data_IF_449164478991
#
_entry.id   IF_449164478991
#
_cell.length_a   1.000
_cell.length_b   1.000
_cell.length_c   1.000
_cell.angle_alpha   90.00
_cell.angle_beta   90.00
_cell.angle_gamma   90.00
#
_symmetry.space_group_name_H-M   'P 1'
#
loop_
_entity.id
_entity.type
_entity.pdbx_description
1 polymer ?
#
# COMPACT_ATOMS: atom_id res chain seq x y z
N UNK A 1 -3.22 9.63 -8.07
CA UNK A 1 -4.09 10.29 -6.37
C UNK A 1 -4.21 8.70 -5.34
N UNK A 2 -4.92 8.04 -6.06
CA UNK A 2 -5.96 7.23 -5.22
C UNK A 2 -4.94 5.67 -4.21
N UNK A 3 -4.00 5.76 -4.68
CA UNK A 3 -2.65 5.45 -4.57
C UNK A 3 -2.44 5.92 -2.90
N UNK A 4 -2.32 7.23 -3.33
CA UNK A 4 -1.23 8.11 -2.18
C UNK A 4 -2.09 8.14 -0.81
N UNK A 5 -3.70 8.67 -1.30
CA UNK A 5 -4.62 8.83 -0.18
C UNK A 5 -4.79 7.30 0.80
N UNK A 6 -4.49 6.04 0.00
CA UNK A 6 -4.83 4.58 0.80
C UNK A 6 -3.76 4.83 1.63
N UNK A 7 -2.18 5.14 1.10
CA UNK A 7 -1.17 4.89 1.81
C UNK A 7 -1.22 5.62 2.96
N UNK A 8 -1.90 7.03 3.04
CA UNK A 8 -1.46 7.60 4.35
C UNK A 8 -2.79 7.19 5.24
N UNK A 9 -3.89 6.86 4.62
CA UNK A 9 -4.83 6.25 5.36
C UNK A 9 -4.20 4.46 6.26
N UNK A 10 -3.63 3.99 5.54
CA UNK A 10 -3.21 2.58 6.08
C UNK A 10 -2.40 3.03 6.80
N UNK A 11 -1.26 3.93 7.08
CA UNK A 11 -0.16 4.74 7.56
C UNK A 11 -0.43 5.51 9.22
N UNK A 12 -1.53 6.02 8.42
CA UNK A 12 -1.99 6.91 10.00
C UNK A 12 -3.31 5.84 10.78
N UNK A 13 -3.44 4.86 10.55
CA UNK A 13 -4.02 3.88 11.28
C UNK A 13 -3.70 2.69 11.85
N UNK A 14 -2.49 2.58 11.17
CA UNK A 14 -1.57 1.61 11.54
C UNK A 14 -0.48 0.80 12.58
N UNK A 15 -1.04 2.19 13.26
CA UNK A 15 -0.24 1.78 15.04
C UNK A 15 -1.50 1.60 15.73
N UNK A 16 -2.68 1.97 15.61
CA UNK A 16 -3.97 1.83 16.58
C UNK A 16 -4.43 0.42 15.92
N UNK A 17 -3.84 0.08 15.24
CA UNK A 17 -4.79 -1.29 14.18
C UNK A 17 -3.56 -2.42 15.02
N UNK A 18 -2.37 -2.26 15.19
CA UNK A 18 -1.31 -3.41 15.42
C UNK A 18 -1.49 -3.14 17.30
N UNK A 19 -1.99 -1.70 18.03
CA UNK A 19 -2.33 -1.83 19.66
C UNK A 19 -3.32 -2.39 20.07
N UNK A 20 -4.57 -1.92 19.39
CA UNK A 20 -5.84 -2.00 19.83
C UNK A 20 -6.49 -3.34 18.93
N UNK A 21 -6.54 -3.63 18.23
CA UNK A 21 -7.13 -4.84 17.55
C UNK A 21 -5.92 -6.13 17.66
N UNK A 22 -4.37 -5.98 17.64
CA UNK A 22 -3.95 -7.03 17.29
C UNK A 22 -3.19 -7.48 19.18
N UNK A 23 -3.12 -6.12 19.46
CA UNK A 23 -2.69 -6.44 21.41
C UNK A 23 -1.09 -6.24 20.95
N UNK A 24 -0.69 -5.72 20.13
CA UNK A 24 0.93 -5.22 20.45
C UNK A 24 1.32 -4.49 21.35
N UNK A 25 2.48 -4.02 21.96
CA UNK A 25 3.11 -3.31 23.12
C UNK A 25 3.29 -1.93 21.37
N UNK A 26 2.97 -0.86 22.32
CA UNK A 26 3.20 0.19 21.47
C UNK A 26 4.99 0.08 21.16
N UNK A 27 5.98 0.02 21.74
CA UNK A 27 7.19 -0.34 21.10
C UNK A 27 7.18 -1.45 20.08
N UNK A 28 6.74 -2.89 20.20
CA UNK A 28 6.48 -3.27 18.87
C UNK A 28 5.96 -3.04 17.85
N UNK A 29 4.84 -2.24 17.73
CA UNK A 29 3.79 -1.69 17.06
C UNK A 29 4.55 -0.68 16.29
N UNK A 30 5.46 0.53 16.66
CA UNK A 30 6.13 1.22 16.61
C UNK A 30 7.00 0.83 15.48
N UNK A 31 7.92 -0.13 16.27
CA UNK A 31 8.78 -1.07 15.03
C UNK A 31 8.00 -1.89 13.89
N UNK A 32 7.33 -2.27 14.23
CA UNK A 32 6.77 -3.15 13.24
C UNK A 32 6.54 -1.53 11.78
N UNK A 33 5.89 -0.71 12.18
CA UNK A 33 5.13 0.80 11.30
C UNK A 33 6.66 1.55 10.62
N UNK A 34 7.71 1.43 11.64
CA UNK A 34 8.94 1.71 11.06
C UNK A 34 9.44 0.71 10.15
N UNK A 35 9.61 -0.03 10.04
CA UNK A 35 10.14 -1.30 9.72
C UNK A 35 9.30 -1.71 8.32
N UNK A 36 8.27 -1.48 8.36
CA UNK A 36 7.12 -0.88 6.95
C UNK A 36 7.28 0.00 6.49
N UNK A 37 7.29 1.16 6.75
CA UNK A 37 7.97 2.81 6.52
C UNK A 37 9.30 2.44 5.65
N UNK A 38 9.97 1.99 6.08
CA UNK A 38 11.45 1.41 5.51
C UNK A 38 11.58 0.67 3.98
N UNK A 39 10.82 -0.19 4.45
CA UNK A 39 10.67 -1.26 3.29
C UNK A 39 9.92 -0.43 2.17
N UNK A 40 8.97 0.57 2.62
CA UNK A 40 8.20 0.83 1.24
C UNK A 40 9.09 2.43 1.24
N UNK A 41 10.11 2.75 1.60
CA UNK A 41 10.92 3.56 1.05
C UNK A 41 11.67 3.25 0.22
N UNK A 42 12.66 1.59 0.50
CA UNK A 42 13.43 1.27 -0.79
C UNK A 42 12.46 0.17 -1.38
N UNK A 43 11.59 -0.14 -2.11
CA UNK A 43 10.82 -1.02 -2.79
C UNK A 43 10.82 -0.14 -3.72
N UNK A 44 10.83 1.27 -3.86
CA UNK A 44 10.55 1.92 -5.05
C UNK A 44 12.18 1.60 -5.89
N UNK A 45 13.31 1.73 -5.32
CA UNK A 45 14.83 1.67 -6.19
C UNK A 45 14.69 0.80 -7.05
N UNK A 46 14.05 -0.87 -5.99
CA UNK A 46 14.29 -2.23 -6.68
C UNK A 46 13.27 -2.13 -7.45
N UNK A 47 12.07 -1.51 -7.39
CA UNK A 47 10.63 -1.51 -8.40
C UNK A 47 11.34 -0.82 -9.44
N UNK A 48 11.89 0.21 -9.56
CA UNK A 48 12.00 1.14 -10.53
C UNK A 48 13.51 -0.06 -11.40
N UNK A 49 14.30 -0.36 -11.09
CA UNK A 49 15.80 -0.64 -11.50
C UNK A 49 14.52 -2.47 -12.57
N UNK A 50 13.48 -3.15 -12.04
CA UNK A 50 13.43 -4.27 -12.46
C UNK A 50 12.05 -3.42 -13.88
N UNK A 51 11.60 -2.58 -13.56
CA UNK A 51 10.43 -1.60 -14.39
C UNK A 51 11.65 -1.07 -15.79
N UNK A 52 12.74 -0.69 -15.77
CA UNK A 52 13.79 -0.52 -16.58
C UNK A 52 14.43 -1.47 -17.39
N UNK A 53 14.68 -2.60 -16.71
CA UNK A 53 16.00 -3.62 -17.25
C UNK A 53 15.02 -4.91 -17.49
N UNK A 54 13.31 -5.43 -17.25
CA UNK A 54 12.93 -6.43 -17.68
C UNK A 54 11.74 -6.61 -17.93
N UNK A 55 11.08 -5.48 -17.44
CA UNK A 55 9.08 -5.35 -17.34
C UNK A 55 8.78 -4.30 -18.54
N UNK A 56 9.17 -3.00 -18.71
CA UNK A 56 9.05 -1.99 -18.99
C UNK A 56 8.16 -0.69 -18.55
N UNK A 57 7.89 0.55 -18.46
CA UNK A 57 7.58 0.80 -17.34
C UNK A 57 5.89 0.88 -17.62
N UNK A 58 5.19 0.50 -18.72
CA UNK A 58 3.46 -0.08 -18.52
C UNK A 58 3.27 -0.97 -17.97
N UNK A 59 4.07 -2.08 -18.00
CA UNK A 59 3.65 -3.44 -17.14
C UNK A 59 4.54 -3.15 -16.30
N UNK A 60 5.26 -2.64 -15.75
CA UNK A 60 5.44 -2.23 -13.99
C UNK A 60 4.55 -1.41 -13.42
N UNK A 61 3.54 -0.57 -14.07
CA UNK A 61 2.45 0.59 -13.59
C UNK A 61 1.48 -0.95 -13.20
N UNK A 62 1.07 -1.37 -14.64
CA UNK A 62 0.00 -2.22 -14.09
C UNK A 62 0.16 -3.38 -12.96
N UNK A 63 1.08 -4.41 -13.29
CA UNK A 63 1.62 -5.03 -12.32
C UNK A 63 1.89 -5.00 -10.80
N UNK A 64 2.11 -3.40 -10.54
CA UNK A 64 2.30 -2.75 -9.30
C UNK A 64 0.62 -2.39 -8.91
N UNK A 65 0.06 -2.01 -9.95
CA UNK A 65 -1.18 -1.64 -9.54
C UNK A 65 -2.19 -2.42 -9.02
N UNK A 66 -1.59 -4.08 -9.75
CA UNK A 66 -2.90 -4.96 -9.30
C UNK A 66 -2.34 -5.36 -7.94
N UNK A 67 -1.08 -5.82 -8.05
CA UNK A 67 -0.27 -6.12 -6.27
C UNK A 67 -0.75 -5.17 -5.21
N UNK A 68 -0.98 -3.46 -5.75
CA UNK A 68 -1.48 -2.48 -4.42
C UNK A 68 -2.94 -3.11 -4.17
N UNK A 69 -4.24 -3.33 -5.53
CA UNK A 69 -5.35 -3.50 -5.00
C UNK A 69 -5.30 -4.27 -4.41
N UNK A 70 -4.73 -5.78 -4.82
CA UNK A 70 -4.96 -6.92 -4.08
C UNK A 70 -4.36 -7.03 -2.62
N UNK A 71 -3.27 -6.00 -2.33
CA UNK A 71 -2.88 -5.64 -0.75
C UNK A 71 -3.98 -5.15 0.22
N UNK A 72 -4.94 -3.81 -0.41
CA UNK A 72 -6.06 -3.73 0.46
C UNK A 72 -7.02 -4.12 0.44
N UNK A 73 -7.39 -5.39 -0.59
CA UNK A 73 -8.67 -6.15 -0.18
C UNK A 73 -8.22 -7.18 0.76
N UNK A 74 -6.76 -7.59 0.85
CA UNK A 74 -6.83 -8.69 1.94
C UNK A 74 -6.50 -7.87 3.06
N UNK A 75 -6.09 -6.59 3.42
CA UNK A 75 -5.88 -5.49 3.99
C UNK A 75 -7.58 -5.47 4.86
N UNK A 76 -8.67 -5.11 4.07
CA UNK A 76 -9.75 -5.33 4.47
C UNK A 76 -10.07 -6.37 4.88
N UNK A 77 -9.90 -7.59 4.29
CA UNK A 77 -10.62 -8.71 4.53
C UNK A 77 -9.76 -9.22 6.53
N UNK A 78 -8.60 -9.13 6.32
CA UNK A 78 -7.93 -9.21 8.01
C UNK A 78 -8.84 -8.32 8.96
N UNK A 79 -8.75 -6.78 8.41
CA UNK A 79 -9.83 -6.37 9.67
C UNK A 79 -11.02 -6.67 9.54
N UNK A 80 -12.19 -7.45 8.68
CA UNK A 80 -12.96 -8.37 8.87
C UNK A 80 -13.34 -9.32 9.87
N UNK A 81 -12.18 -9.94 9.42
CA UNK A 81 -11.97 -11.63 10.12
C UNK A 81 -12.41 -11.73 11.62
N UNK A 82 -12.13 -10.95 12.35
CA UNK A 82 -12.51 -11.15 13.87
C UNK A 82 -14.37 -10.82 13.91
N UNK A 83 -15.16 -10.12 13.16
CA UNK A 83 -16.63 -10.21 12.94
C UNK A 83 -17.49 -11.30 12.51
N UNK A 84 -16.20 -12.20 11.23
CA UNK A 84 -16.66 -13.53 10.92
C UNK A 84 -16.60 -14.15 11.58
N UNK A 85 -15.81 -14.36 12.74
CA UNK A 85 -15.16 -15.39 13.70
C UNK A 85 -15.88 -16.28 15.02
N UNK A 86 -16.25 -14.47 15.71
CA UNK A 86 -16.12 -14.79 16.84
C UNK A 86 -17.20 -14.54 17.76
N UNK A 87 -18.43 -13.69 17.07
CA UNK A 87 -19.69 -13.60 17.96
C UNK A 87 -20.62 -14.95 18.00
N UNK A 88 -20.76 -15.75 17.38
CA UNK A 88 -21.49 -17.20 17.69
C UNK A 88 -21.16 -18.51 17.93
N UNK A 89 -19.92 -18.19 18.60
CA UNK A 89 -19.12 -19.58 19.48
C UNK A 89 -19.08 -19.25 20.88
N UNK A 90 -19.58 -18.15 21.51
CA UNK A 90 -19.55 -17.77 22.66
C UNK A 90 -20.52 -18.05 23.69
N UNK A 91 -21.13 -18.55 22.95
CA UNK A 91 -22.69 -19.45 24.30
C UNK A 91 -22.67 -20.90 24.33
N UNK A 92 -21.83 -21.85 23.47
CA UNK A 92 -21.83 -23.38 24.34
C UNK A 92 -20.60 -23.83 25.19
N UNK A 93 -19.46 -23.81 25.04
CA UNK A 93 -18.58 -24.62 24.87
C UNK A 93 -17.03 -23.81 25.79
N UNK A 94 -17.13 -24.69 27.09
CA UNK A 94 -16.12 -23.37 28.04
C UNK A 94 -14.58 -24.17 27.05
N UNK A 95 -14.63 -24.50 26.15
CA UNK A 95 -13.32 -25.31 25.58
C UNK A 95 -13.42 -24.99 23.59
N UNK A 96 -13.87 -23.92 23.06
CA UNK A 96 -13.24 -23.37 21.87
C UNK A 96 -11.60 -23.18 21.77
N UNK A 97 -11.11 -23.41 20.83
CA UNK A 97 -9.51 -23.57 20.77
C UNK A 97 -9.32 -22.29 20.74
N UNK A 98 -8.27 -21.52 20.36
CA UNK A 98 -7.64 -20.18 20.01
C UNK A 98 -7.67 -20.13 18.82
N UNK A 99 -8.83 -20.38 18.16
CA UNK A 99 -8.51 -20.53 16.32
C UNK A 99 -8.50 -18.95 16.39
N UNK A 100 -7.70 -18.89 14.97
CA UNK A 100 -7.93 -17.80 14.04
C UNK A 100 -6.62 -16.31 14.24
N UNK A 101 -6.16 -16.73 15.30
CA UNK A 101 -5.19 -14.89 15.67
C UNK A 101 -4.12 -15.21 14.92
N UNK A 102 -3.89 -16.62 14.24
CA UNK A 102 -2.43 -16.57 13.94
C UNK A 102 -3.05 -16.12 12.19
N UNK A 103 -3.81 -16.85 12.00
CA UNK A 103 -4.17 -16.63 10.58
C UNK A 103 -4.42 -14.81 10.38
N UNK A 104 -5.31 -14.32 11.04
CA UNK A 104 -5.26 -13.00 10.95
C UNK A 104 -4.53 -12.10 10.66
N UNK A 105 -3.11 -12.63 11.26
CA UNK A 105 -1.85 -11.58 11.83
C UNK A 105 -1.22 -12.18 10.68
N UNK A 106 -1.24 -13.01 10.28
CA UNK A 106 -0.38 -13.81 9.07
C UNK A 106 -0.63 -12.97 7.88
N UNK A 107 -2.39 -12.78 7.63
CA UNK A 107 -3.24 -12.22 6.13
C UNK A 107 -2.26 -11.04 6.22
N UNK A 108 -3.09 -10.22 7.53
CA UNK A 108 -2.87 -9.11 7.69
C UNK A 108 -1.30 -8.61 7.16
N UNK A 109 -0.05 -9.27 7.65
CA UNK A 109 1.31 -9.15 7.58
C UNK A 109 1.82 -8.84 6.28
N UNK A 110 1.15 -10.06 5.24
CA UNK A 110 1.32 -10.45 4.06
C UNK A 110 0.66 -9.28 3.60
N UNK A 111 -0.46 -8.97 3.58
CA UNK A 111 -1.40 -7.78 2.90
C UNK A 111 -0.75 -6.24 2.86
N UNK A 112 -0.18 -5.78 4.43
CA UNK A 112 0.72 -4.97 4.42
C UNK A 112 1.97 -4.70 3.60
N UNK A 113 2.46 -5.91 3.47
CA UNK A 113 4.16 -6.08 2.58
C UNK A 113 3.75 -6.18 1.22
N UNK A 114 2.81 -6.60 0.91
CA UNK A 114 1.99 -6.53 -0.50
C UNK A 114 1.56 -4.97 -0.73
N UNK A 115 1.33 -4.03 -0.20
CA UNK A 115 0.86 -2.72 -0.66
C UNK A 115 2.26 -2.05 -0.38
N UNK A 116 2.84 -2.40 0.68
CA UNK A 116 4.47 -1.93 0.57
C UNK A 116 5.20 -2.07 -1.11
N UNK A 117 4.72 -3.27 -1.71
CA UNK A 117 5.53 -3.94 -3.20
C UNK A 117 4.91 -3.09 -4.13
N UNK A 118 3.60 -2.90 -4.06
CA UNK A 118 2.61 -2.37 -4.91
C UNK A 118 2.72 -1.30 -5.13
N UNK A 119 3.44 -0.08 -4.36
CA UNK A 119 3.47 1.28 -3.67
C UNK A 119 5.23 1.01 -4.80
N UNK A 120 5.87 0.30 -4.08
CA UNK A 120 7.56 0.43 -4.52
C UNK A 120 7.63 0.52 -6.44
N UNK A 121 6.53 -0.34 -7.16
CA UNK A 121 6.74 -0.70 -8.58
C UNK A 121 6.17 1.06 -8.57
N UNK A 122 4.81 0.89 -8.17
CA UNK A 122 3.93 2.29 -9.10
C UNK A 122 4.95 3.45 -9.32
N UNK A 123 5.26 4.12 -7.78
CA UNK A 123 5.76 5.71 -7.47
C UNK A 123 6.58 5.93 -8.69
N UNK A 124 7.66 5.46 -9.04
CA UNK A 124 8.61 5.68 -9.99
C UNK A 124 8.22 5.70 -11.43
N UNK A 125 7.43 4.64 -11.50
CA UNK A 125 7.17 4.57 -13.12
C UNK A 125 5.68 4.95 -13.61
N UNK A 126 4.96 5.85 -12.61
CA UNK A 126 3.77 6.06 -13.07
C UNK A 126 4.15 7.84 -13.59
N UNK A 127 5.16 8.65 -12.74
CA UNK A 127 5.34 9.63 -12.85
C UNK A 127 6.26 9.98 -14.23
N UNK A 128 7.16 8.97 -15.02
CA UNK A 128 7.99 8.52 -15.83
C UNK A 128 7.09 8.26 -16.84
N UNK A 129 6.17 7.42 -16.89
CA UNK A 129 5.61 7.25 -17.77
C UNK A 129 4.28 8.26 -18.38
N UNK A 130 3.74 8.84 -17.52
CA UNK A 130 3.06 10.74 -17.78
C UNK A 130 4.12 11.14 -18.25
N UNK A 131 5.49 11.49 -17.58
CA UNK A 131 6.28 12.58 -18.24
C UNK A 131 6.84 12.04 -20.00
N UNK A 132 6.75 10.95 -20.13
CA UNK A 132 6.65 10.11 -21.61
C UNK A 132 5.38 10.31 -22.59
N UNK A 133 4.56 11.09 -21.88
CA UNK A 133 3.02 10.98 -23.11
C UNK A 133 3.22 12.66 -23.70
N UNK A 134 4.57 13.18 -23.18
CA UNK A 134 4.62 14.41 -23.76
C UNK A 134 5.83 14.63 -24.90
N UNK A 135 6.30 15.07 -25.49
CA UNK A 135 7.35 15.51 -26.40
C UNK A 135 8.02 16.60 -26.11
N UNK A 136 9.04 16.52 -25.46
CA UNK A 136 10.15 17.96 -24.99
C UNK A 136 10.38 18.70 -26.28
N UNK A 137 10.44 18.21 -27.53
CA UNK A 137 10.97 19.25 -28.36
C UNK A 137 9.94 20.17 -28.79
N UNK A 138 8.70 20.10 -28.70
CA UNK A 138 7.52 20.43 -29.10
C UNK A 138 6.75 21.80 -27.79
N UNK A 139 6.97 22.66 -28.13
CA UNK A 139 6.89 24.11 -27.07
C UNK A 139 5.49 24.05 -26.26
N UNK A 140 4.50 23.63 -27.11
CA UNK A 140 3.28 23.70 -26.67
C UNK A 140 2.79 22.33 -25.81
N UNK A 141 3.65 21.22 -26.09
CA UNK A 141 3.62 19.77 -25.53
C UNK A 141 4.07 20.26 -24.50
N UNK A 142 5.22 20.43 -23.76
CA UNK A 142 6.56 21.12 -22.97
C UNK A 142 5.56 22.24 -22.16
N UNK A 143 4.97 22.85 -22.52
CA UNK A 143 4.31 23.18 -21.20
C UNK A 143 2.89 22.78 -20.72
N UNK A 144 2.31 22.24 -21.39
CA UNK A 144 1.21 21.17 -20.91
C UNK A 144 1.52 20.14 -20.29
N UNK A 145 2.77 19.71 -20.58
CA UNK A 145 3.28 18.19 -19.43
C UNK A 145 3.55 19.80 -18.18
N UNK A 146 4.27 20.51 -17.83
CA UNK A 146 4.72 21.78 -17.01
C UNK A 146 3.32 22.17 -15.96
N UNK A 147 2.34 21.66 -17.09
CA UNK A 147 0.71 22.03 -16.21
C UNK A 147 0.16 20.68 -15.35
N UNK A 148 0.55 19.20 -16.35
CA UNK A 148 -0.13 18.05 -15.97
C UNK A 148 0.51 17.90 -13.96
N UNK A 149 2.21 18.17 -14.26
CA UNK A 149 2.66 18.08 -13.28
C UNK A 149 2.26 19.21 -12.17
N UNK A 150 1.69 20.23 -12.20
CA UNK A 150 1.23 21.27 -11.67
C UNK A 150 0.18 20.50 -10.50
N UNK A 151 -0.71 20.04 -11.61
CA UNK A 151 -2.31 19.56 -11.46
C UNK A 151 -1.68 18.24 -10.46
N UNK A 152 -1.03 17.98 -11.08
CA UNK A 152 -0.80 16.05 -9.90
C UNK A 152 -0.23 16.92 -9.16
N UNK A 153 0.81 17.41 -8.56
CA UNK A 153 1.03 18.26 -7.37
C UNK A 153 0.31 18.57 -6.30
N UNK A 154 -0.75 19.45 -7.16
CA UNK A 154 -1.53 20.31 -6.18
C UNK A 154 -2.85 18.82 -5.65
N UNK A 155 -3.29 18.24 -6.43
CA UNK A 155 -3.89 17.07 -6.14
C UNK A 155 -3.19 16.23 -5.22
N UNK A 156 -1.74 16.22 -4.82
CA UNK A 156 -0.86 15.09 -4.26
C UNK A 156 -0.93 15.88 -2.59
N UNK A 157 -1.09 17.53 -2.83
CA UNK A 157 -1.38 18.29 -1.45
C UNK A 157 -2.31 18.50 -1.10
N UNK A 158 -3.71 18.21 -1.64
CA UNK A 158 -4.66 18.24 -1.06
C UNK A 158 -5.19 17.03 -0.51
N UNK A 159 -4.86 15.40 -1.45
CA UNK A 159 -4.94 14.44 -0.83
C UNK A 159 -4.18 14.41 0.41
N UNK A 160 -3.60 14.90 1.17
CA UNK A 160 -3.01 14.69 2.05
C UNK A 160 -3.19 15.50 3.07
#
# INVERSE_FOLDING_TARGET
MAERFAYYGVSSNLITFLTDKLGQSTAAAAANVNAWTGVACLLPILGGFVADYLLGKYYAVLASSFLYILGLCLLTLSAMLPSLGCDDIERSIRSAPRCLPDLQVLTFFVALYLVAAGEGGFKPCVQAFGADQFDGEDPEENEAKSSFFNWWYFGLCVGC
#
